data_IF_500472394340
#
_entry.id   IF_500472394340
#
_cell.length_a   1.000
_cell.length_b   1.000
_cell.length_c   1.000
_cell.angle_alpha   90.00
_cell.angle_beta   90.00
_cell.angle_gamma   90.00
#
_symmetry.space_group_name_H-M   'P 1'
#
loop_
_entity.id
_entity.type
_entity.pdbx_description
1 polymer ?
#
# COMPACT_ATOMS: atom_id res chain seq x y z
N UNK A 1 -12.41 -1.82 42.07
CA UNK A 1 -12.97 -1.58 41.00
C UNK A 1 -12.05 -1.84 39.98
N UNK A 2 -12.33 -2.88 39.08
CA UNK A 2 -11.90 -3.59 38.04
C UNK A 2 -12.22 -2.45 36.84
N UNK A 3 -10.85 -2.30 36.30
CA UNK A 3 -10.62 -1.57 35.16
C UNK A 3 -11.17 -2.22 34.00
N UNK A 4 -12.21 -2.41 33.50
CA UNK A 4 -12.74 -2.73 31.93
C UNK A 4 -11.91 -3.10 31.25
N UNK A 5 -11.29 -3.71 31.12
CA UNK A 5 -10.01 -3.48 29.24
C UNK A 5 -11.20 -3.32 28.37
N UNK A 6 -11.13 -2.15 27.36
CA UNK A 6 -12.23 -1.53 26.37
C UNK A 6 -11.26 -2.24 25.45
N UNK A 7 -11.85 -3.95 24.96
CA UNK A 7 -11.85 -4.96 23.98
C UNK A 7 -12.16 -3.64 22.87
N UNK A 8 -11.61 -3.40 21.66
CA UNK A 8 -11.47 -3.04 20.24
C UNK A 8 -12.44 -3.79 20.08
N UNK A 9 -13.78 -3.42 19.68
CA UNK A 9 -14.77 -4.14 18.73
C UNK A 9 -14.21 -3.61 17.58
N UNK A 10 -14.14 -4.61 16.27
CA UNK A 10 -14.18 -3.76 15.00
C UNK A 10 -15.38 -3.91 14.57
N UNK A 11 -15.88 -3.19 14.32
CA UNK A 11 -17.27 -2.48 13.70
C UNK A 11 -17.13 -3.07 12.24
N UNK A 12 -17.50 -4.38 11.92
CA UNK A 12 -17.92 -4.92 10.09
C UNK A 12 -19.32 -4.19 9.69
N UNK A 13 -18.91 -3.70 8.53
CA UNK A 13 -20.12 -3.17 7.80
C UNK A 13 -20.78 -4.55 7.34
N UNK A 14 -22.40 -4.49 6.96
CA UNK A 14 -23.03 -5.30 6.18
C UNK A 14 -22.63 -5.85 5.34
N UNK A 15 -21.78 -5.12 4.06
CA UNK A 15 -20.62 -5.19 2.84
C UNK A 15 -19.68 -6.28 3.03
N UNK A 16 -19.47 -6.11 4.94
CA UNK A 16 -18.33 -7.03 4.88
C UNK A 16 -18.78 -8.33 4.94
N UNK A 17 -19.79 -8.47 5.73
CA UNK A 17 -20.16 -9.28 6.06
C UNK A 17 -20.90 -10.10 4.84
N UNK A 18 -21.71 -9.90 4.32
CA UNK A 18 -22.25 -10.15 3.20
C UNK A 18 -20.86 -10.59 1.97
N UNK A 19 -20.06 -9.61 2.04
CA UNK A 19 -18.64 -10.34 0.96
C UNK A 19 -17.87 -11.63 1.57
N UNK A 20 -17.88 -11.86 3.02
CA UNK A 20 -17.45 -12.84 3.85
C UNK A 20 -18.19 -14.32 3.57
N UNK A 21 -19.84 -14.19 3.77
CA UNK A 21 -20.89 -15.12 3.15
C UNK A 21 -20.54 -15.54 2.16
N UNK A 22 -20.81 -15.01 0.34
CA UNK A 22 -20.74 -15.32 -0.35
C UNK A 22 -18.92 -15.40 -1.05
N UNK A 23 -17.95 -15.36 0.01
CA UNK A 23 -16.75 -15.90 -0.59
C UNK A 23 -16.51 -17.29 0.17
N UNK A 24 -17.20 -17.26 1.18
CA UNK A 24 -17.11 -19.02 2.21
C UNK A 24 -18.30 -19.82 1.62
N UNK A 25 -18.97 -19.23 0.87
CA UNK A 25 -20.01 -20.01 0.19
C UNK A 25 -19.56 -20.85 -0.87
N UNK A 26 -18.01 -20.54 -1.38
CA UNK A 26 -17.39 -21.13 -2.40
C UNK A 26 -16.20 -22.33 -1.69
N UNK A 27 -16.25 -22.03 -0.37
CA UNK A 27 -14.96 -23.13 0.11
C UNK A 27 -15.81 -24.08 0.80
N UNK A 28 -15.31 -25.29 0.71
CA UNK A 28 -16.07 -26.19 1.45
C UNK A 28 -15.72 -26.61 2.92
N UNK A 29 -15.36 -26.37 3.05
CA UNK A 29 -15.31 -26.16 4.92
C UNK A 29 -15.85 -25.74 5.70
N UNK A 30 -16.54 -25.10 5.42
CA UNK A 30 -17.50 -23.93 6.41
C UNK A 30 -17.02 -23.54 7.54
N UNK A 31 -15.64 -23.47 7.53
CA UNK A 31 -14.82 -22.45 8.59
C UNK A 31 -14.87 -21.56 8.85
N UNK A 32 -15.31 -21.13 10.45
CA UNK A 32 -15.56 -19.86 10.53
C UNK A 32 -14.19 -18.49 10.52
N UNK A 33 -12.85 -19.38 10.48
CA UNK A 33 -11.48 -18.50 10.28
C UNK A 33 -11.50 -18.27 8.82
N UNK A 34 -12.28 -18.41 7.96
CA UNK A 34 -12.19 -18.50 6.65
C UNK A 34 -13.16 -16.74 6.61
N UNK A 35 -14.42 -17.37 7.12
CA UNK A 35 -15.41 -16.25 7.11
C UNK A 35 -14.52 -14.77 8.01
N UNK A 36 -13.87 -14.92 9.07
CA UNK A 36 -12.96 -13.93 9.53
C UNK A 36 -12.36 -13.42 8.46
N UNK A 37 -11.32 -13.84 7.87
CA UNK A 37 -10.37 -13.58 6.87
C UNK A 37 -10.96 -12.33 6.07
N UNK A 38 -11.84 -13.14 5.11
CA UNK A 38 -12.79 -12.57 4.07
C UNK A 38 -13.43 -11.35 4.88
N UNK A 39 -14.15 -11.13 6.11
CA UNK A 39 -14.69 -9.86 6.22
C UNK A 39 -13.85 -8.70 6.71
N UNK A 40 -12.58 -9.31 7.23
CA UNK A 40 -11.21 -8.31 8.09
C UNK A 40 -10.52 -7.82 6.39
N UNK A 41 -10.62 -8.53 5.47
CA UNK A 41 -9.70 -8.29 4.15
C UNK A 41 -10.70 -6.73 3.20
N UNK A 42 -12.39 -7.27 3.68
CA UNK A 42 -12.54 -6.53 2.73
C UNK A 42 -12.90 -5.22 3.44
N UNK A 43 -13.11 -5.22 5.12
CA UNK A 43 -13.02 -3.82 5.84
C UNK A 43 -11.79 -3.05 5.24
N UNK A 44 -10.46 -3.58 5.98
CA UNK A 44 -9.67 -3.41 5.48
C UNK A 44 -9.45 -2.56 3.77
N UNK A 45 -9.76 -2.83 2.98
CA UNK A 45 -9.68 -2.45 2.00
C UNK A 45 -10.39 -1.68 2.25
N UNK A 46 -11.86 -1.64 2.37
CA UNK A 46 -12.91 -0.43 2.73
C UNK A 46 -12.07 0.86 3.34
N UNK A 47 -11.67 1.08 4.61
CA UNK A 47 -10.85 1.64 5.01
C UNK A 47 -9.35 2.37 4.45
N UNK A 48 -9.24 1.56 3.01
CA UNK A 48 -8.04 2.13 2.21
C UNK A 48 -7.29 1.30 2.18
N UNK A 49 -6.95 0.38 2.35
CA UNK A 49 -5.74 -0.27 2.77
C UNK A 49 -5.70 -1.40 1.46
N UNK A 50 -4.29 -1.43 1.22
CA UNK A 50 -3.97 -2.55 0.20
C UNK A 50 -4.05 -3.81 0.32
N UNK A 51 -4.35 -3.98 2.21
CA UNK A 51 -3.71 -5.69 2.35
C UNK A 51 -4.50 -5.88 3.79
N UNK A 52 -4.43 -6.66 4.29
CA UNK A 52 -4.64 -7.13 5.37
C UNK A 52 -3.56 -7.70 6.33
N UNK A 53 -2.54 -7.27 7.28
CA UNK A 53 -1.40 -7.89 7.79
C UNK A 53 -2.03 -8.98 9.21
N UNK A 54 -1.96 -10.07 8.82
CA UNK A 54 -2.04 -11.18 9.83
C UNK A 54 -1.29 -11.17 11.21
N UNK A 55 -0.75 -10.69 10.70
CA UNK A 55 0.54 -10.52 11.93
C UNK A 55 -0.06 -9.55 12.91
N UNK A 56 -0.93 -8.42 12.57
CA UNK A 56 -0.83 -7.21 13.54
C UNK A 56 -2.25 -7.50 14.31
N UNK A 57 -3.22 -8.10 13.44
CA UNK A 57 -4.26 -8.52 13.85
C UNK A 57 -4.52 -9.65 15.09
N UNK A 58 -3.54 -10.82 14.82
CA UNK A 58 -3.60 -12.18 15.55
C UNK A 58 -3.21 -11.38 16.81
N UNK A 59 -2.45 -10.58 16.77
CA UNK A 59 -1.82 -10.31 18.45
C UNK A 59 -2.96 -9.04 19.14
N UNK A 60 -3.91 -8.95 18.31
CA UNK A 60 -4.90 -8.33 19.30
C UNK A 60 -5.98 -9.05 19.87
N UNK A 61 -6.04 -8.74 21.16
CA UNK A 61 -7.45 -9.58 21.27
C UNK A 61 -8.50 -8.53 21.21
N UNK A 62 -9.31 -9.26 20.08
CA UNK A 62 -10.69 -8.96 19.46
C UNK A 62 -11.43 -9.63 19.64
N UNK A 63 -12.68 -9.48 20.73
CA UNK A 63 -13.59 -10.24 19.83
C UNK A 63 -14.90 -9.26 19.11
N UNK A 64 -15.45 -10.34 18.73
CA UNK A 64 -16.58 -9.64 17.94
C UNK A 64 -17.77 -10.19 18.07
N UNK A 65 -18.30 -9.00 17.60
CA UNK A 65 -20.10 -9.01 17.90
C UNK A 65 -20.82 -8.86 16.79
N UNK A 66 -21.31 -9.93 15.89
CA UNK A 66 -21.51 -9.85 15.07
C UNK A 66 -23.25 -10.09 15.08
N UNK A 67 -24.17 -9.43 15.13
CA UNK A 67 -25.94 -9.03 15.65
C UNK A 67 -25.87 -9.41 16.96
N UNK A 68 -24.92 -9.10 18.31
CA UNK A 68 -25.37 -9.84 19.43
C UNK A 68 -25.46 -10.84 20.19
N UNK A 69 -24.93 -12.20 19.35
CA UNK A 69 -24.89 -13.30 19.71
C UNK A 69 -23.51 -13.99 19.33
N UNK A 70 -23.09 -13.89 18.54
CA UNK A 70 -21.51 -14.31 18.33
C UNK A 70 -20.34 -13.91 18.39
N UNK A 71 -19.72 -14.29 19.54
CA UNK A 71 -18.54 -13.62 20.02
C UNK A 71 -17.48 -14.66 19.13
N UNK A 72 -16.72 -14.24 17.99
CA UNK A 72 -15.79 -14.67 17.33
C UNK A 72 -14.36 -13.96 17.99
N UNK A 73 -13.53 -15.31 18.29
CA UNK A 73 -12.10 -15.08 18.67
C UNK A 73 -11.29 -15.49 18.01
N UNK A 74 -10.31 -13.98 17.38
CA UNK A 74 -9.39 -14.37 16.43
C UNK A 74 -8.43 -15.34 16.97
N UNK A 75 -8.19 -16.16 15.60
CA UNK A 75 -7.05 -17.43 16.12
C UNK A 75 -6.00 -17.04 15.72
N UNK A 76 -5.06 -17.84 16.60
CA UNK A 76 -3.76 -17.70 16.67
C UNK A 76 -2.97 -17.90 15.07
N UNK A 77 -2.51 -16.84 15.19
CA UNK A 77 -1.50 -16.38 13.41
C UNK A 77 -1.17 -18.00 12.89
N UNK A 78 -0.48 -19.17 13.71
CA UNK A 78 -0.33 -20.36 12.48
C UNK A 78 -1.54 -21.25 12.66
N UNK A 79 -2.13 -21.08 13.54
CA UNK A 79 -3.49 -21.80 12.82
C UNK A 79 -4.47 -21.16 12.23
N UNK A 80 -4.40 -20.02 11.95
CA UNK A 80 -4.94 -19.11 10.68
C UNK A 80 -4.37 -19.48 9.19
N UNK A 81 -3.15 -19.24 9.53
CA UNK A 81 -2.19 -19.52 8.61
C UNK A 81 -2.44 -21.02 7.35
N UNK A 82 -2.79 -22.19 8.25
CA UNK A 82 -2.76 -23.34 8.19
C UNK A 82 -3.86 -23.04 7.67
N UNK A 83 -5.22 -22.91 8.05
CA UNK A 83 -6.54 -22.74 7.82
C UNK A 83 -7.01 -22.36 6.61
N UNK A 84 -6.15 -20.75 6.46
CA UNK A 84 -6.43 -20.42 5.13
C UNK A 84 -5.62 -20.84 3.92
N UNK A 85 -3.91 -21.73 4.09
CA UNK A 85 -3.38 -22.60 3.25
C UNK A 85 -4.18 -23.34 2.63
N UNK A 86 -5.31 -23.99 3.50
CA UNK A 86 -5.79 -25.25 3.28
C UNK A 86 -7.17 -24.83 2.04
N UNK A 87 -7.63 -23.47 2.16
CA UNK A 87 -9.01 -22.85 2.05
C UNK A 87 -8.88 -22.93 0.39
N UNK A 88 -10.04 -23.52 -0.19
CA UNK A 88 -10.09 -22.85 -2.29
C UNK A 88 -10.46 -21.68 -2.58
N UNK A 89 -10.81 -20.93 -1.38
CA UNK A 89 -10.94 -19.27 -1.73
C UNK A 89 -10.03 -18.33 -1.70
N UNK A 90 -8.46 -18.73 -1.13
CA UNK A 90 -7.32 -18.82 -0.60
C UNK A 90 -6.18 -18.83 -1.45
N UNK A 91 -5.59 -18.04 -2.59
CA UNK A 91 -4.25 -18.64 -3.32
C UNK A 91 -3.28 -17.91 -2.95
N UNK A 92 -1.87 -18.37 -3.46
CA UNK A 92 -0.72 -17.70 -3.45
C UNK A 92 -0.49 -16.48 -4.41
N UNK A 93 0.42 -16.38 -4.06
CA UNK A 93 0.94 -14.86 -5.30
C UNK A 93 0.83 -15.72 -6.72
N UNK A 94 0.45 -15.31 -7.91
CA UNK A 94 0.13 -15.98 -9.24
C UNK A 94 -0.86 -16.92 -9.33
N UNK A 95 -1.84 -17.42 -8.65
CA UNK A 95 -2.55 -18.27 -8.53
C UNK A 95 -4.39 -16.97 -8.73
N UNK A 96 -4.89 -17.80 -9.22
CA UNK A 96 -6.52 -16.80 -9.40
C UNK A 96 -7.61 -17.27 -8.49
N UNK A 97 -7.71 -16.76 -7.20
CA UNK A 97 -8.56 -16.90 -6.17
C UNK A 97 -8.95 -15.66 -5.77
N UNK A 98 -10.33 -15.72 -5.14
CA UNK A 98 -10.77 -14.71 -4.13
C UNK A 98 -9.91 -13.64 -3.60
N UNK A 99 -9.08 -14.59 -2.86
CA UNK A 99 -7.91 -13.58 -1.90
C UNK A 99 -6.63 -14.59 -2.53
N UNK A 100 -5.66 -13.72 -1.56
CA UNK A 100 -3.90 -14.01 -2.14
C UNK A 100 -3.90 -13.94 -0.57
N UNK A 101 -2.92 -14.78 -0.03
CA UNK A 101 -2.15 -14.86 1.10
C UNK A 101 -0.46 -15.17 0.59
N UNK A 102 0.13 -13.95 0.67
CA UNK A 102 1.96 -13.44 1.04
C UNK A 102 2.39 -14.16 1.64
N UNK A 103 4.09 -14.46 1.02
CA UNK A 103 5.24 -15.40 2.20
C UNK A 103 5.05 -13.94 3.61
N UNK A 104 4.57 -12.86 3.37
CA UNK A 104 4.63 -11.85 4.88
C UNK A 104 3.27 -11.98 5.99
N UNK A 105 2.38 -12.91 5.29
CA UNK A 105 1.59 -12.97 6.16
C UNK A 105 0.47 -11.84 5.98
N UNK A 106 0.32 -11.34 4.87
CA UNK A 106 -0.53 -10.27 4.17
C UNK A 106 -1.36 -10.95 3.01
N UNK A 107 -2.88 -10.52 3.78
CA UNK A 107 -4.32 -11.11 3.02
C UNK A 107 -4.83 -10.14 1.81
N UNK A 108 -4.52 -10.42 0.70
CA UNK A 108 -5.20 -9.37 -0.44
C UNK A 108 -6.52 -9.82 -0.80
N UNK A 109 -7.43 -8.58 -1.14
CA UNK A 109 -8.54 -9.14 -2.76
C UNK A 109 -7.43 -9.60 -3.70
N UNK A 110 -8.08 -10.63 -4.69
CA UNK A 110 -7.17 -10.63 -5.75
C UNK A 110 -6.91 -9.44 -6.55
N UNK A 111 -8.02 -8.54 -6.74
CA UNK A 111 -7.99 -7.20 -7.86
C UNK A 111 -7.14 -6.36 -7.64
N UNK A 112 -6.82 -6.28 -6.17
CA UNK A 112 -5.73 -5.53 -5.29
C UNK A 112 -3.98 -5.96 -5.29
N UNK A 113 -4.73 -7.07 -5.52
CA UNK A 113 -3.24 -7.97 -5.49
C UNK A 113 -2.43 -7.81 -6.63
N UNK A 114 -3.45 -8.00 -7.53
CA UNK A 114 -2.90 -7.84 -9.00
C UNK A 114 -3.14 -6.67 -9.48
N UNK A 115 -3.41 -5.19 -8.91
CA UNK A 115 -3.58 -3.78 -9.33
C UNK A 115 -1.82 -3.15 -9.07
N UNK A 116 -1.42 -4.30 -7.55
CA UNK A 116 0.15 -3.56 -7.10
C UNK A 116 0.96 -4.55 -7.80
N UNK A 117 1.02 -5.60 -8.10
CA UNK A 117 1.45 -6.19 -8.90
C UNK A 117 1.86 -5.95 -10.13
N UNK A 118 0.95 -5.48 -10.93
CA UNK A 118 0.76 -5.06 -12.72
C UNK A 118 1.55 -3.46 -12.35
N UNK A 119 1.51 -2.34 -11.38
CA UNK A 119 1.52 -1.75 -10.98
C UNK A 119 3.19 -1.70 -10.87
N UNK A 120 3.60 -2.23 -9.96
CA UNK A 120 4.65 -2.46 -9.42
C UNK A 120 6.18 -2.83 -10.31
N UNK A 121 5.44 -3.93 -11.30
CA UNK A 121 6.05 -4.13 -12.53
C UNK A 121 6.55 -3.24 -13.66
N UNK A 122 5.29 -2.32 -14.12
CA UNK A 122 5.51 -1.46 -15.07
C UNK A 122 6.27 -0.60 -14.41
N UNK A 123 6.12 -0.22 -13.26
CA UNK A 123 7.82 0.60 -12.90
C UNK A 123 8.52 0.25 -12.64
N UNK A 124 8.88 -1.15 -12.42
CA UNK A 124 10.47 -1.81 -12.31
C UNK A 124 10.44 -1.78 -13.80
N UNK A 125 10.13 -1.90 -14.79
CA UNK A 125 10.31 -2.08 -16.14
C UNK A 125 10.95 -0.22 -16.66
N UNK A 126 9.90 0.78 -16.42
CA UNK A 126 10.34 1.77 -17.03
C UNK A 126 11.27 2.70 -15.77
N UNK A 127 12.25 1.96 -14.64
CA UNK A 127 13.05 2.73 -13.89
C UNK A 127 14.52 2.33 -14.67
N UNK A 128 14.17 1.12 -15.40
CA UNK A 128 15.60 0.58 -16.11
C UNK A 128 15.71 1.18 -17.64
N UNK A 129 14.69 1.50 -17.92
CA UNK A 129 14.72 2.49 -19.46
C UNK A 129 15.12 3.98 -18.93
N UNK A 130 16.11 4.09 -19.96
CA UNK A 130 16.66 6.07 -19.88
C UNK A 130 15.77 6.17 -21.30
N UNK A 131 15.42 7.69 -21.52
CA UNK A 131 15.34 8.00 -23.01
C UNK A 131 15.84 8.33 -23.41
N UNK A 132 16.29 8.00 -24.60
CA UNK A 132 17.40 8.49 -25.72
C UNK A 132 17.06 9.23 -26.30
N UNK A 133 18.62 9.77 -26.96
CA UNK A 133 18.29 10.63 -27.90
C UNK A 133 17.73 12.13 -27.67
N UNK A 134 17.95 12.82 -26.39
CA UNK A 134 17.94 13.67 -25.71
C UNK A 134 19.11 14.57 -26.55
N UNK A 135 18.51 15.85 -27.12
CA UNK A 135 19.52 16.68 -27.64
C UNK A 135 19.89 17.86 -26.29
N UNK A 136 21.17 17.54 -25.48
CA UNK A 136 21.97 17.90 -24.62
C UNK A 136 21.70 19.47 -24.15
N UNK A 137 22.07 20.21 -25.56
CA UNK A 137 21.79 21.67 -25.89
C UNK A 137 20.78 22.44 -25.82
N UNK A 138 19.67 21.23 -26.41
CA UNK A 138 18.38 22.08 -26.18
C UNK A 138 17.93 21.78 -24.98
N UNK A 139 17.91 20.78 -24.02
CA UNK A 139 18.09 20.55 -22.56
C UNK A 139 18.51 21.73 -22.05
N UNK A 140 19.77 21.94 -22.10
CA UNK A 140 20.67 22.98 -21.32
C UNK A 140 19.93 24.49 -21.23
N UNK A 141 19.88 24.47 -22.43
CA UNK A 141 18.89 26.36 -22.97
C UNK A 141 17.53 26.47 -21.74
N UNK A 142 17.28 25.36 -22.06
CA UNK A 142 15.83 25.26 -21.73
C UNK A 142 15.74 25.19 -20.38
N UNK A 143 16.58 24.40 -19.43
CA UNK A 143 17.02 25.00 -18.03
C UNK A 143 17.87 25.54 -17.49
N UNK A 144 18.10 26.40 -18.47
CA UNK A 144 18.36 27.81 -18.19
C UNK A 144 17.48 29.09 -18.22
N UNK A 145 16.59 28.60 -18.95
CA UNK A 145 15.18 29.63 -19.27
C UNK A 145 14.21 29.19 -18.03
N UNK A 146 14.12 27.81 -17.86
CA UNK A 146 13.02 27.64 -16.90
C UNK A 146 13.53 28.19 -15.18
N UNK A 147 14.65 27.58 -15.24
CA UNK A 147 15.12 27.86 -13.63
C UNK A 147 16.30 28.50 -13.66
N UNK A 148 16.07 30.23 -13.83
CA UNK A 148 16.86 31.15 -14.14
C UNK A 148 18.27 31.28 -12.63
N UNK A 149 19.45 31.58 -12.87
CA UNK A 149 20.35 31.50 -11.20
C UNK A 149 19.83 32.65 -10.59
N UNK A 150 19.48 32.79 -9.36
CA UNK A 150 18.76 34.19 -8.14
C UNK A 150 19.70 34.41 -8.10
N UNK A 151 21.11 34.36 -8.47
CA UNK A 151 22.54 35.27 -7.74
C UNK A 151 22.43 34.31 -6.30
N UNK A 152 22.13 33.66 -6.26
CA UNK A 152 22.48 32.85 -4.96
C UNK A 152 23.47 31.79 -4.99
N UNK A 153 24.89 31.27 -4.44
CA UNK A 153 25.59 29.94 -4.98
C UNK A 153 24.59 29.10 -3.81
N UNK A 154 23.15 29.13 -3.86
CA UNK A 154 22.75 27.86 -3.46
C UNK A 154 22.33 26.57 -4.48
N UNK A 155 22.85 25.95 -4.61
CA UNK A 155 22.20 24.18 -5.49
C UNK A 155 20.65 24.65 -5.63
N UNK A 156 20.23 24.84 -6.92
CA UNK A 156 18.86 24.37 -7.43
C UNK A 156 18.98 23.16 -8.06
N UNK A 157 17.92 22.32 -6.62
CA UNK A 157 17.61 21.22 -6.95
C UNK A 157 16.20 21.22 -7.78
N UNK A 158 15.78 22.14 -8.00
CA UNK A 158 14.77 21.99 -9.46
C UNK A 158 15.10 21.71 -10.44
N UNK A 159 16.18 22.34 -10.70
CA UNK A 159 16.69 22.25 -11.95
C UNK A 159 17.55 20.81 -12.40
N UNK A 160 18.17 20.31 -11.44
CA UNK A 160 18.49 18.59 -10.90
C UNK A 160 17.11 17.86 -10.95
N UNK A 161 16.21 18.18 -10.46
CA UNK A 161 14.83 17.32 -10.74
C UNK A 161 14.49 17.53 -12.15
N UNK A 162 14.45 18.64 -12.78
CA UNK A 162 14.53 18.59 -14.37
C UNK A 162 15.40 17.82 -15.15
N UNK A 163 16.64 17.84 -14.72
CA UNK A 163 17.50 17.36 -15.99
C UNK A 163 17.06 15.37 -15.66
N UNK A 164 16.60 15.15 -14.27
CA UNK A 164 16.30 13.63 -14.29
C UNK A 164 15.65 13.29 -15.20
N UNK A 165 14.47 14.23 -14.32
CA UNK A 165 13.22 13.76 -14.99
C UNK A 165 13.05 13.79 -17.13
N UNK A 166 14.16 14.62 -17.78
CA UNK A 166 14.03 14.72 -18.80
C UNK A 166 15.02 13.22 -19.39
N UNK A 167 15.78 12.56 -18.39
CA UNK A 167 16.28 11.47 -18.62
C UNK A 167 15.96 9.92 -18.10
N UNK A 168 14.65 10.22 -17.43
CA UNK A 168 14.06 9.10 -16.72
C UNK A 168 13.17 8.70 -17.46
N UNK A 169 12.44 7.56 -17.75
CA UNK A 169 10.56 6.97 -18.09
C UNK A 169 10.05 7.22 -16.70
N UNK A 170 10.77 7.00 -15.60
CA UNK A 170 10.39 7.22 -14.38
C UNK A 170 10.53 7.57 -13.38
N UNK A 171 10.42 8.78 -12.87
CA UNK A 171 11.13 9.59 -11.64
C UNK A 171 10.43 9.86 -10.82
N UNK A 172 10.16 9.97 -9.26
CA UNK A 172 9.46 10.72 -8.21
C UNK A 172 9.70 11.89 -7.66
N UNK A 173 9.89 12.82 -7.57
CA UNK A 173 9.69 14.15 -7.26
C UNK A 173 9.19 14.37 -5.94
N UNK A 174 9.50 14.63 -4.64
CA UNK A 174 9.28 14.92 -3.46
C UNK A 174 8.88 16.28 -2.73
N UNK A 175 8.64 16.62 -2.08
CA UNK A 175 8.99 18.07 -1.49
C UNK A 175 7.40 18.68 -0.62
N UNK A 176 7.37 19.02 0.17
CA UNK A 176 6.53 19.50 1.09
C UNK A 176 5.46 20.41 0.09
N UNK A 177 4.25 20.84 0.64
CA UNK A 177 3.46 21.94 -0.18
C UNK A 177 4.31 23.48 0.73
N UNK A 178 5.10 23.84 0.29
CA UNK A 178 5.31 25.02 0.86
C UNK A 178 5.20 26.32 0.02
N UNK A 179 4.24 26.68 0.45
CA UNK A 179 3.31 27.63 -0.64
C UNK A 179 4.22 29.24 0.24
N UNK A 180 5.04 29.31 1.38
CA UNK A 180 5.39 30.34 2.24
C UNK A 180 6.51 30.61 1.96
N UNK A 181 7.88 30.14 1.29
CA UNK A 181 8.88 30.26 1.20
C UNK A 181 9.30 31.26 0.18
N UNK A 182 8.20 31.87 -0.99
CA UNK A 182 8.89 32.62 -2.38
C UNK A 182 8.96 34.20 -1.99
N UNK A 183 8.62 34.66 -0.60
CA UNK A 183 9.22 36.10 -0.14
C UNK A 183 10.21 36.13 0.82
N UNK A 184 10.54 34.65 1.72
CA UNK A 184 11.56 35.24 2.87
C UNK A 184 12.64 34.35 2.29
N UNK A 185 13.91 35.11 2.04
CA UNK A 185 15.08 34.51 1.66
C UNK A 185 15.72 33.97 2.99
N UNK A 186 15.43 32.62 3.70
CA UNK A 186 15.69 32.09 5.00
C UNK A 186 15.13 30.64 5.21
N UNK A 187 15.86 29.70 5.27
CA UNK A 187 15.92 28.75 5.27
C UNK A 187 15.03 27.97 5.40
N UNK A 188 14.86 26.66 4.35
CA UNK A 188 14.56 25.38 4.24
C UNK A 188 14.91 24.39 3.38
N UNK A 189 15.63 23.69 4.14
CA UNK A 189 16.35 22.67 3.61
C UNK A 189 15.34 21.93 2.88
N UNK A 190 14.93 21.58 1.99
CA UNK A 190 14.00 20.65 0.83
C UNK A 190 14.85 19.70 0.85
N UNK A 191 14.54 18.31 1.49
CA UNK A 191 15.36 17.02 1.30
C UNK A 191 14.81 16.42 0.27
N UNK A 192 15.44 16.46 -0.93
CA UNK A 192 15.49 16.10 -2.48
C UNK A 192 16.42 14.67 -2.00
N UNK A 193 15.57 13.55 -1.79
CA UNK A 193 15.99 11.91 -1.85
C UNK A 193 15.84 11.25 -2.86
N UNK A 194 16.92 11.15 -3.89
CA UNK A 194 16.72 10.22 -4.95
C UNK A 194 17.05 8.88 -4.22
N UNK A 195 16.20 7.95 -4.49
CA UNK A 195 16.00 6.92 -4.03
C UNK A 195 17.01 5.83 -4.62
N UNK A 196 18.49 5.65 -3.97
CA UNK A 196 19.54 4.70 -4.92
C UNK A 196 18.89 3.19 -5.10
N UNK A 197 19.35 3.09 -6.56
CA UNK A 197 19.54 1.67 -6.99
C UNK A 197 19.95 0.58 -4.97
N UNK A 198 19.45 -0.12 -5.04
CA UNK A 198 19.70 -1.30 -4.91
C UNK A 198 19.12 -2.86 -5.30
#
# INVERSE_FOLDING_TARGET
>A
MNKTNITNLIDLSDIDVHFAKFVTSFDKSDNPDIFLAAAFVSRATGDGDGYLDLNSIARKPILLDINGEDRFKIPKLSEWLKTLSQSQVVGRPGEFCPMILDEKNRLYLYRYWDYENRLSSTIKCRIKEDIQGIDRSILKDSLIRLFPNNGTDEFNWHKVAGVIAAFKKFCVITGGPNRQNFHDGKNSRSSFRAIPKR
#
